data_IF_470159831945
#
_entry.id   IF_470159831945
#
_cell.length_a   1.000
_cell.length_b   1.000
_cell.length_c   1.000
_cell.angle_alpha   90.00
_cell.angle_beta   90.00
_cell.angle_gamma   90.00
#
_symmetry.space_group_name_H-M   'P 1'
#
loop_
_entity.id
_entity.type
_entity.pdbx_description
1 polymer ?
#
# COMPACT_ATOMS: atom_id res chain seq x y z
N UNK A 1 -12.42 15.17 10.81
CA UNK A 1 -12.23 13.83 11.39
C UNK A 1 -11.92 12.85 12.54
N UNK A 2 -10.54 12.54 11.44
CA UNK A 2 -9.11 11.86 11.91
C UNK A 2 -8.78 12.65 13.67
N UNK A 3 -8.74 14.17 13.31
CA UNK A 3 -8.09 14.75 14.67
C UNK A 3 -9.25 14.39 15.81
N UNK A 4 -9.84 13.93 16.03
CA UNK A 4 -11.21 13.65 16.39
C UNK A 4 -10.82 12.69 16.86
N UNK A 5 -10.25 11.51 16.40
CA UNK A 5 -9.39 10.03 16.58
C UNK A 5 -8.10 9.75 17.32
N UNK A 6 -7.89 10.70 17.47
CA UNK A 6 -6.19 11.50 18.07
C UNK A 6 -5.41 11.55 17.01
N UNK A 7 -5.74 11.50 15.14
CA UNK A 7 -4.33 11.30 14.89
C UNK A 7 -4.18 13.04 14.93
N UNK A 8 -2.35 13.46 14.87
CA UNK A 8 -1.79 14.28 14.12
C UNK A 8 -1.75 14.75 12.61
N UNK A 9 -2.19 16.04 12.45
CA UNK A 9 -2.25 16.29 11.04
C UNK A 9 -1.33 16.90 10.43
N UNK A 10 -0.12 16.14 9.93
CA UNK A 10 0.84 17.08 9.39
C UNK A 10 0.78 16.65 7.65
N UNK A 11 1.79 17.72 7.04
CA UNK A 11 2.06 17.61 5.33
C UNK A 11 3.26 16.13 5.76
N UNK A 12 4.43 17.05 6.34
CA UNK A 12 5.50 15.74 6.39
C UNK A 12 4.88 14.76 7.24
N UNK A 13 5.29 13.27 5.95
CA UNK A 13 5.48 12.16 7.27
C UNK A 13 6.80 11.61 7.38
N UNK A 14 7.97 12.26 7.02
CA UNK A 14 9.34 11.72 7.57
C UNK A 14 9.65 11.26 8.80
N UNK A 15 8.79 11.75 9.68
CA UNK A 15 9.18 10.59 10.76
C UNK A 15 8.39 9.25 11.29
N UNK A 16 7.46 9.55 10.42
CA UNK A 16 6.31 8.08 10.33
C UNK A 16 7.46 6.72 10.37
N UNK A 17 7.22 5.63 11.24
CA UNK A 17 7.78 4.32 11.32
C UNK A 17 7.74 3.74 10.28
N UNK A 18 6.34 3.44 9.96
CA UNK A 18 5.47 2.81 8.75
C UNK A 18 4.48 3.57 8.07
N UNK A 19 4.13 3.59 6.66
CA UNK A 19 3.60 4.38 5.64
C UNK A 19 2.55 3.17 5.33
N UNK A 20 1.28 3.73 5.23
CA UNK A 20 0.35 2.71 5.07
C UNK A 20 -0.70 3.79 3.87
N UNK A 21 -0.46 3.23 2.59
CA UNK A 21 -1.97 3.02 1.70
C UNK A 21 -2.23 2.41 0.87
N UNK A 22 -3.27 2.90 0.26
CA UNK A 22 -4.31 2.04 -0.48
C UNK A 22 -3.31 1.55 -2.00
N UNK A 23 -2.72 2.50 -2.61
CA UNK A 23 -1.89 2.50 -4.06
C UNK A 23 -0.60 2.93 -3.96
N UNK A 24 0.26 2.23 -4.51
CA UNK A 24 1.41 3.11 -5.04
C UNK A 24 1.96 4.16 -4.60
N UNK A 25 2.81 4.99 -3.94
CA UNK A 25 3.28 6.05 -4.18
C UNK A 25 3.93 6.49 -5.21
N UNK A 26 4.17 7.57 -5.70
CA UNK A 26 4.94 7.90 -6.34
C UNK A 26 6.87 7.45 -6.31
N UNK A 27 7.45 7.63 -7.17
CA UNK A 27 8.53 6.61 -6.96
C UNK A 27 9.61 7.69 -6.50
N UNK A 28 9.51 9.17 -6.78
CA UNK A 28 10.41 10.41 -6.29
C UNK A 28 9.71 10.69 -4.55
N UNK A 29 8.90 10.12 -4.31
CA UNK A 29 8.13 10.38 -3.03
C UNK A 29 8.18 9.35 -1.81
N UNK A 30 9.02 8.10 -2.19
CA UNK A 30 9.43 7.19 -1.53
C UNK A 30 10.76 7.57 -0.64
N UNK A 31 10.23 8.04 0.69
CA UNK A 31 11.45 7.68 2.06
C UNK A 31 12.54 6.33 1.77
N UNK A 32 13.99 6.98 1.89
CA UNK A 32 14.62 5.73 1.98
C UNK A 32 14.62 5.20 3.44
N UNK A 33 14.83 3.67 3.58
CA UNK A 33 15.03 3.10 4.61
C UNK A 33 14.10 3.31 5.69
N UNK A 34 12.42 3.29 5.11
CA UNK A 34 11.52 3.14 5.53
C UNK A 34 10.60 1.89 5.52
N UNK A 35 9.68 1.70 6.24
CA UNK A 35 8.78 0.70 6.36
C UNK A 35 7.08 1.00 5.25
N UNK A 36 6.78 0.55 4.39
CA UNK A 36 5.77 0.53 3.74
C UNK A 36 4.14 -0.32 3.53
N UNK A 37 3.55 -0.51 3.74
CA UNK A 37 2.33 -1.03 3.40
C UNK A 37 1.33 -0.64 2.57
N UNK A 38 1.35 -1.33 1.09
CA UNK A 38 0.07 -1.09 0.17
C UNK A 38 0.23 -1.78 -1.15
N UNK A 39 -0.83 -2.29 -1.64
CA UNK A 39 -1.12 -2.82 -3.03
C UNK A 39 0.25 -2.51 -4.26
N UNK A 40 0.81 -3.37 -3.58
CA UNK A 40 2.40 -2.88 -5.13
C UNK A 40 1.74 -3.47 -6.39
N UNK A 41 1.47 -4.53 -6.71
CA UNK A 41 1.02 -4.99 -7.78
C UNK A 41 2.61 -5.36 -8.41
N UNK A 42 3.86 -5.81 -7.81
CA UNK A 42 4.82 -6.31 -8.30
C UNK A 42 4.89 -7.54 -8.49
N UNK A 43 4.04 -8.66 -7.37
CA UNK A 43 3.48 -10.00 -7.76
C UNK A 43 3.46 -11.03 -8.68
N UNK A 44 2.90 -9.82 -9.76
CA UNK A 44 3.00 -10.54 -10.97
C UNK A 44 4.02 -10.36 -12.38
N UNK A 45 5.23 -9.59 -12.11
CA UNK A 45 6.52 -9.22 -12.70
C UNK A 45 5.89 -8.67 -14.00
N UNK A 46 4.78 -7.64 -13.73
CA UNK A 46 4.46 -6.97 -15.05
C UNK A 46 5.64 -5.96 -14.94
N UNK A 47 5.86 -5.53 -16.31
CA UNK A 47 7.60 -4.66 -16.62
C UNK A 47 6.52 -3.07 -16.07
N UNK A 48 5.89 -2.69 -16.12
CA UNK A 48 5.17 -1.37 -15.51
C UNK A 48 5.57 -1.33 -14.07
N UNK A 49 5.63 -2.35 -12.98
CA UNK A 49 5.49 -2.25 -11.78
C UNK A 49 7.43 -2.65 -11.22
N UNK A 50 8.21 -2.92 -12.08
CA UNK A 50 9.20 -3.10 -11.82
C UNK A 50 10.26 -2.30 -11.70
N UNK A 51 10.11 -1.12 -11.70
CA UNK A 51 10.94 0.67 -11.71
C UNK A 51 10.64 0.93 -10.16
N UNK A 52 9.40 0.62 -9.75
CA UNK A 52 8.79 0.58 -8.09
C UNK A 52 9.83 -0.39 -7.73
N UNK A 53 9.67 -1.66 -7.85
CA UNK A 53 10.33 -2.34 -7.24
C UNK A 53 11.97 -2.49 -6.95
N UNK A 54 12.65 -1.89 -7.94
CA UNK A 54 14.01 -1.53 -8.00
C UNK A 54 14.32 -0.09 -7.44
N UNK A 55 13.74 0.83 -7.25
CA UNK A 55 13.53 2.03 -6.42
C UNK A 55 13.33 1.91 -4.75
N UNK A 56 12.56 0.67 -4.68
CA UNK A 56 11.92 0.09 -3.35
C UNK A 56 13.73 -0.76 -2.64
N UNK A 57 14.11 -1.61 -3.66
CA UNK A 57 15.31 -2.07 -3.23
C UNK A 57 16.40 -0.84 -3.36
N UNK A 58 16.82 -0.11 -4.05
CA UNK A 58 17.84 0.90 -4.08
C UNK A 58 17.59 1.88 -2.81
N UNK A 59 16.54 1.94 -1.99
CA UNK A 59 16.49 2.84 -0.34
C UNK A 59 16.14 2.05 0.66
N UNK A 60 16.70 0.79 0.23
CA UNK A 60 16.72 -0.05 1.38
C UNK A 60 15.51 0.43 2.03
N UNK A 61 14.31 -0.08 1.48
CA UNK A 61 12.80 0.33 1.78
C UNK A 61 12.18 -1.54 1.94
N UNK A 62 11.20 -1.47 3.22
CA UNK A 62 10.90 -2.69 3.98
C UNK A 62 9.19 -2.59 2.94
N UNK A 63 8.99 -3.43 2.08
CA UNK A 63 7.74 -3.70 1.53
C UNK A 63 6.54 -4.69 2.14
N UNK A 64 5.46 -4.15 2.99
CA UNK A 64 4.22 -5.11 2.70
C UNK A 64 3.39 -5.22 2.32
N UNK A 65 3.26 -6.11 1.37
CA UNK A 65 2.36 -5.97 0.55
C UNK A 65 0.90 -6.36 0.67
N UNK A 66 0.11 -5.74 0.76
CA UNK A 66 -1.56 -6.34 1.22
C UNK A 66 -2.03 -7.58 0.05
N UNK A 67 -1.29 -7.70 -1.49
CA UNK A 67 -1.42 -8.76 -1.99
C UNK A 67 -1.19 -9.83 -1.50
N UNK A 68 0.00 -10.36 -0.65
CA UNK A 68 -0.15 -11.72 0.39
C UNK A 68 -0.24 -11.55 1.52
N UNK A 69 -1.24 -10.78 1.92
CA UNK A 69 -1.43 -11.08 3.49
C UNK A 69 -2.87 -11.88 3.61
N UNK A 70 -2.81 -13.22 4.06
CA UNK A 70 -3.51 -14.60 3.70
C UNK A 70 -3.13 -15.27 5.23
N UNK A 71 -4.68 -15.36 5.75
CA UNK A 71 -4.45 -16.28 6.84
C UNK A 71 -4.33 -17.47 7.02
N UNK A 72 -3.90 -18.34 8.14
CA UNK A 72 -3.42 -20.08 8.02
C UNK A 72 -4.17 -20.55 7.03
N UNK A 73 -5.49 -20.36 6.53
CA UNK A 73 -5.74 -21.10 5.72
C UNK A 73 -5.58 -20.85 4.12
N UNK A 74 -5.01 -19.40 3.84
CA UNK A 74 -4.30 -19.30 2.86
C UNK A 74 -5.77 -18.00 1.98
N UNK A 75 -6.66 -17.76 2.60
CA UNK A 75 -7.83 -16.32 2.56
C UNK A 75 -6.57 -15.30 2.64
N UNK A 76 -7.13 -14.41 1.80
CA UNK A 76 -6.76 -12.78 1.80
C UNK A 76 -7.33 -12.17 2.86
N UNK A 77 -6.56 -11.37 3.43
CA UNK A 77 -7.33 -10.91 4.65
C UNK A 77 -7.83 -9.16 4.30
N UNK A 78 -6.90 -8.67 3.32
CA UNK A 78 -6.98 -7.57 3.05
C UNK A 78 -7.29 -7.95 1.13
N UNK A 79 -8.79 -7.31 1.36
CA UNK A 79 -8.95 -7.15 -0.16
C UNK A 79 -10.08 -6.51 -0.19
N UNK A 80 -10.85 -5.72 -1.68
CA UNK A 80 -11.95 -4.76 -1.87
C UNK A 80 -13.37 -5.68 -2.47
N UNK A 81 -12.96 -6.91 -2.13
CA UNK A 81 -14.35 -7.75 -3.21
C UNK A 81 -15.72 -8.05 -2.57
N UNK A 82 -15.93 -7.45 -1.33
CA UNK A 82 -17.50 -7.61 -0.85
C UNK A 82 -18.19 -5.88 -1.85
N UNK A 83 -17.11 -4.78 -1.09
CA UNK A 83 -17.25 -3.39 -1.54
C UNK A 83 -17.21 -3.15 -3.26
N UNK A 84 -16.36 -3.72 -3.69
CA UNK A 84 -16.29 -4.06 -5.12
C UNK A 84 -17.72 -4.97 -6.24
N UNK A 85 -18.23 -5.70 -5.47
CA UNK A 85 -19.58 -6.21 -5.51
C UNK A 85 -20.79 -5.17 -5.92
N UNK A 86 -20.85 -5.05 -4.50
CA UNK A 86 -21.96 -3.62 -4.61
C UNK A 86 -21.58 -2.41 -5.27
N UNK A 87 -20.49 -2.18 -5.66
CA UNK A 87 -20.11 -1.12 -6.75
C UNK A 87 -20.34 -1.20 -8.53
N UNK A 88 -20.14 -2.69 -8.74
CA UNK A 88 -20.85 -3.04 -9.80
C UNK A 88 -22.02 -3.29 -9.64
N UNK A 89 -22.64 -3.58 -8.88
CA UNK A 89 -24.61 -3.83 -9.06
C UNK A 89 -25.28 -2.18 -9.21
N UNK A 90 -24.17 -1.64 -8.81
CA UNK A 90 -24.93 0.06 -8.60
C UNK A 90 -25.50 0.28 -10.17
N UNK A 91 -26.50 0.73 -10.29
CA UNK A 91 -27.55 1.10 -11.15
C UNK A 91 -26.71 2.46 -12.00
N UNK A 92 -26.04 1.85 -13.27
CA UNK A 92 -25.41 2.66 -14.53
C UNK A 92 -26.21 2.50 -15.41
#
# INVERSE_FOLDING_TARGET
>A
FYEKAGAVIQDDISEASVIIGVKRPPEEKVYPRKTYAFFSHTIKAQEANMGLLDDLLKKEVRLIDYEKMVDANGYRIVAFGQWAGVAGMGPF
#
